data_IF_503279515768
#
_entry.id   IF_503279515768
#
_cell.length_a   1.000
_cell.length_b   1.000
_cell.length_c   1.000
_cell.angle_alpha   90.00
_cell.angle_beta   90.00
_cell.angle_gamma   90.00
#
_symmetry.space_group_name_H-M   'P 1'
#
loop_
_entity.id
_entity.type
_entity.pdbx_description
1 polymer ?
#
# COMPACT_ATOMS: atom_id res chain seq x y z
N UNK A 1 26.25 40.87 -43.66
CA UNK A 1 25.37 40.61 -42.15
C UNK A 1 24.15 40.75 -42.05
N UNK A 2 23.13 40.11 -42.07
CA UNK A 2 21.73 40.65 -41.86
C UNK A 2 21.16 39.34 -40.77
N UNK A 3 21.35 39.12 -39.83
CA UNK A 3 20.36 38.33 -38.75
C UNK A 3 19.29 38.61 -39.32
N UNK A 4 18.45 37.46 -39.12
CA UNK A 4 16.67 37.50 -39.24
C UNK A 4 16.25 36.43 -38.41
N UNK A 5 15.67 36.49 -37.26
CA UNK A 5 15.13 35.83 -36.56
C UNK A 5 14.81 34.12 -36.67
N UNK A 6 15.51 33.49 -35.65
CA UNK A 6 15.32 31.71 -35.47
C UNK A 6 13.50 31.97 -34.78
N UNK A 7 12.78 31.48 -35.45
CA UNK A 7 11.21 31.67 -35.29
C UNK A 7 11.25 29.91 -34.68
N UNK A 8 11.06 30.71 -33.42
CA UNK A 8 10.54 30.06 -32.03
C UNK A 8 9.24 28.98 -32.33
N UNK A 9 9.54 27.54 -32.60
CA UNK A 9 8.61 26.67 -32.78
C UNK A 9 8.59 26.72 -31.42
N UNK A 10 7.43 27.39 -29.97
CA UNK A 10 6.59 26.96 -28.82
C UNK A 10 5.80 25.93 -28.99
N UNK A 11 6.43 24.59 -28.53
CA UNK A 11 6.00 23.47 -29.25
C UNK A 11 4.67 23.66 -27.62
N UNK A 12 3.49 23.92 -28.27
CA UNK A 12 2.28 23.96 -27.35
C UNK A 12 1.44 22.15 -26.79
N UNK A 13 2.52 21.83 -26.36
CA UNK A 13 2.47 20.71 -25.41
C UNK A 13 2.53 20.48 -24.31
N UNK A 14 1.65 21.57 -23.32
CA UNK A 14 1.85 22.09 -22.35
C UNK A 14 0.80 22.70 -21.65
N UNK A 15 -0.48 22.89 -22.27
CA UNK A 15 -1.50 23.69 -21.42
C UNK A 15 -2.82 22.28 -21.66
N UNK A 16 -3.16 22.08 -20.12
CA UNK A 16 -4.36 21.33 -20.31
C UNK A 16 -5.75 21.29 -20.89
N UNK A 17 -6.00 20.12 -21.45
CA UNK A 17 -6.93 20.49 -22.63
C UNK A 17 -8.55 20.26 -21.47
N UNK A 18 -8.92 21.36 -21.16
CA UNK A 18 -9.80 21.87 -20.69
C UNK A 18 -11.24 21.73 -21.64
N UNK A 19 -11.96 20.47 -21.97
CA UNK A 19 -12.57 20.65 -23.10
C UNK A 19 -14.26 21.58 -22.79
N UNK A 20 -14.61 22.63 -23.58
CA UNK A 20 -16.11 23.29 -23.16
C UNK A 20 -16.38 23.08 -23.81
N UNK A 21 -17.17 22.41 -24.23
CA UNK A 21 -19.01 21.61 -24.78
C UNK A 21 -19.45 22.52 -23.86
N UNK A 22 -20.61 23.02 -25.06
CA UNK A 22 -21.96 24.31 -24.79
C UNK A 22 -22.38 24.17 -23.88
N UNK A 23 -22.26 22.68 -22.83
CA UNK A 23 -23.36 22.42 -21.58
C UNK A 23 -22.84 22.34 -20.36
N UNK A 24 -21.04 22.83 -20.56
CA UNK A 24 -20.64 22.53 -19.33
C UNK A 24 -20.58 23.41 -17.95
N UNK A 25 -21.45 22.50 -17.33
CA UNK A 25 -22.02 23.22 -16.12
C UNK A 25 -20.69 23.38 -14.91
N UNK A 26 -19.93 23.62 -15.03
CA UNK A 26 -18.27 23.89 -14.83
C UNK A 26 -16.91 23.36 -14.95
N UNK A 27 -16.01 23.76 -14.48
CA UNK A 27 -14.79 23.76 -14.96
C UNK A 27 -14.50 22.12 -14.76
N UNK A 28 -14.02 21.47 -15.49
CA UNK A 28 -13.84 19.64 -15.02
C UNK A 28 -12.63 19.68 -15.26
N UNK A 29 -11.60 19.61 -13.81
CA UNK A 29 -10.13 19.10 -14.18
C UNK A 29 -9.89 17.42 -14.22
N UNK A 30 -9.55 17.06 -15.68
CA UNK A 30 -9.25 16.13 -16.13
C UNK A 30 -7.88 16.04 -15.71
N UNK A 31 -7.39 14.97 -15.01
CA UNK A 31 -6.12 15.07 -14.69
C UNK A 31 -5.59 14.42 -15.56
N UNK A 32 -4.29 14.29 -16.28
CA UNK A 32 -3.60 13.89 -17.34
C UNK A 32 -3.28 12.03 -16.87
N UNK A 33 -3.71 11.39 -17.89
CA UNK A 33 -3.31 9.78 -17.99
C UNK A 33 -2.28 9.35 -17.63
N UNK A 34 -1.25 10.14 -18.37
CA UNK A 34 -0.04 9.83 -18.70
C UNK A 34 1.00 10.09 -17.34
N UNK A 35 0.57 11.10 -16.49
CA UNK A 35 1.82 10.86 -15.44
C UNK A 35 0.42 10.45 -14.12
N UNK A 36 0.12 9.95 -14.22
CA UNK A 36 -1.25 9.37 -12.98
C UNK A 36 -0.16 7.83 -12.56
N UNK A 37 -0.07 8.07 -11.38
CA UNK A 37 0.75 6.68 -10.75
C UNK A 37 0.40 5.61 -10.75
N UNK A 38 1.00 4.78 -11.26
CA UNK A 38 -0.18 3.27 -10.99
C UNK A 38 -0.80 3.10 -9.96
N UNK A 39 -1.60 2.26 -10.12
CA UNK A 39 -2.23 1.98 -8.65
C UNK A 39 -1.92 0.91 -7.96
N UNK A 40 -0.58 1.58 -7.16
CA UNK A 40 -0.09 0.45 -6.34
C UNK A 40 -0.66 0.06 -5.47
N UNK A 41 -1.74 -1.31 -5.43
CA UNK A 41 -2.15 -2.05 -4.59
C UNK A 41 -1.86 -1.73 -2.88
N UNK A 42 -2.49 -2.23 -1.97
CA UNK A 42 -2.23 -2.37 -0.72
C UNK A 42 -1.00 -3.20 -0.92
N UNK A 43 0.22 -2.83 -0.45
CA UNK A 43 1.56 -4.11 -0.09
C UNK A 43 0.66 -5.58 0.64
N UNK A 44 0.95 -6.43 0.31
CA UNK A 44 0.24 -7.79 0.48
C UNK A 44 0.65 -7.90 2.25
N UNK A 45 1.73 -7.39 2.57
CA UNK A 45 2.11 -7.07 4.41
C UNK A 45 1.26 -5.83 4.66
N UNK A 46 0.49 -6.13 5.60
CA UNK A 46 -0.19 -5.07 6.44
C UNK A 46 0.85 -4.55 7.23
N UNK A 47 2.20 -5.16 7.71
CA UNK A 47 2.94 -5.12 8.82
C UNK A 47 4.68 -5.05 8.44
N UNK A 48 4.74 -3.99 8.60
CA UNK A 48 6.90 -3.68 8.79
C UNK A 48 7.11 -3.87 9.81
N UNK A 49 8.10 -4.85 9.89
CA UNK A 49 8.91 -5.99 11.09
C UNK A 49 9.80 -4.63 11.15
N UNK A 50 10.12 -4.48 12.48
CA UNK A 50 11.11 -3.40 13.18
C UNK A 50 11.84 -3.98 13.97
N UNK A 51 13.01 -3.97 14.67
CA UNK A 51 13.35 -4.27 15.78
C UNK A 51 12.88 -4.89 17.11
N UNK A 52 12.13 -3.88 17.23
CA UNK A 52 11.12 -3.53 18.18
C UNK A 52 10.12 -4.72 18.34
N UNK A 53 9.75 -5.58 16.88
CA UNK A 53 8.79 -6.28 16.80
C UNK A 53 9.34 -7.73 17.12
N UNK A 54 11.00 -7.93 17.24
CA UNK A 54 11.80 -9.07 17.28
C UNK A 54 11.82 -9.55 18.79
N UNK A 55 10.76 -10.53 19.10
CA UNK A 55 10.42 -10.84 20.37
C UNK A 55 11.47 -12.01 20.43
N UNK A 56 12.15 -12.20 21.59
CA UNK A 56 12.80 -13.54 22.11
C UNK A 56 12.00 -14.92 21.43
N UNK A 57 12.79 -16.13 21.46
CA UNK A 57 11.53 -17.12 20.65
C UNK A 57 11.59 -18.01 22.30
N UNK A 58 10.05 -17.18 23.18
CA UNK A 58 9.78 -18.18 24.13
C UNK A 58 9.42 -19.51 23.94
N UNK A 59 9.62 -20.47 24.50
CA UNK A 59 8.98 -21.59 24.19
C UNK A 59 7.77 -21.92 24.42
N UNK A 60 6.79 -22.58 23.81
CA UNK A 60 5.55 -22.45 23.78
C UNK A 60 4.83 -23.25 24.81
N UNK A 61 3.99 -22.70 25.24
CA UNK A 61 3.57 -23.36 26.63
C UNK A 61 2.50 -24.50 26.24
N UNK A 62 1.91 -25.37 27.16
CA UNK A 62 0.55 -26.04 26.73
C UNK A 62 -0.51 -25.07 26.80
N UNK A 63 -1.65 -24.86 26.41
CA UNK A 63 -3.13 -24.22 26.25
C UNK A 63 -3.59 -24.48 27.67
N UNK A 64 -3.55 -25.85 28.08
CA UNK A 64 -4.36 -26.23 29.43
C UNK A 64 -3.39 -26.31 30.57
N UNK A 65 -2.04 -26.50 30.62
CA UNK A 65 -1.53 -26.53 31.90
C UNK A 65 -0.58 -25.61 32.28
N UNK A 66 -0.01 -24.84 31.12
CA UNK A 66 0.93 -24.07 30.86
C UNK A 66 2.40 -24.24 31.24
N UNK A 67 2.42 -25.66 31.09
CA UNK A 67 3.38 -26.46 31.55
C UNK A 67 3.85 -26.04 29.64
N UNK A 68 5.74 -26.51 29.86
CA UNK A 68 6.46 -26.85 28.54
C UNK A 68 6.82 -28.41 27.98
N UNK A 69 7.18 -28.37 26.87
CA UNK A 69 7.42 -30.01 26.63
C UNK A 69 6.23 -30.51 25.43
N UNK A 70 4.72 -30.06 25.90
CA UNK A 70 3.58 -30.43 25.59
C UNK A 70 2.87 -29.77 24.53
N UNK A 71 1.78 -30.22 23.92
CA UNK A 71 1.11 -29.09 23.11
C UNK A 71 -0.35 -29.50 23.97
N UNK A 72 -1.41 -28.81 23.80
CA UNK A 72 -3.08 -28.98 24.21
C UNK A 72 -3.16 -30.23 23.89
N UNK A 73 -3.28 -30.82 23.07
CA UNK A 73 -3.66 -32.14 22.56
C UNK A 73 -3.10 -33.70 23.26
N UNK A 74 -1.86 -33.08 23.68
CA UNK A 74 -0.99 -34.46 24.38
C UNK A 74 -1.08 -33.86 25.89
N UNK A 75 -1.86 -33.46 26.70
CA UNK A 75 -1.48 -32.37 27.98
C UNK A 75 -2.01 -33.73 28.79
N UNK A 76 -1.31 -34.07 29.43
CA UNK A 76 -1.43 -35.07 30.64
C UNK A 76 -2.79 -34.82 31.52
N UNK A 77 -3.12 -33.46 31.85
CA UNK A 77 -4.14 -33.18 32.32
C UNK A 77 -5.52 -33.31 31.60
N UNK A 78 -5.55 -33.56 30.56
CA UNK A 78 -6.47 -33.36 29.41
C UNK A 78 -8.15 -33.84 30.01
N UNK A 79 -8.19 -34.99 30.63
CA UNK A 79 -8.96 -35.30 31.61
C UNK A 79 -9.60 -34.83 32.68
N UNK A 80 -8.76 -34.44 33.16
CA UNK A 80 -9.05 -33.13 34.63
C UNK A 80 -9.57 -32.21 34.49
N UNK A 81 -8.91 -31.10 33.48
CA UNK A 81 -9.94 -30.21 32.82
C UNK A 81 -11.32 -30.32 32.38
N UNK A 82 -11.80 -31.23 32.20
CA UNK A 82 -13.34 -31.17 31.54
C UNK A 82 -14.20 -31.46 32.93
N UNK A 83 -14.16 -31.96 33.61
CA UNK A 83 -14.78 -31.79 34.99
C UNK A 83 -15.55 -30.93 35.65
#
# INVERSE_FOLDING_TARGET
MTLASAQSTFSWNLFNFIHFGPNASGFELCPNLSTRRPKKGRPNTTHIRTEMDEVEKVPRKCGLSRGEGHYHKYCPNFNLARQ
#
